data_IF_795691344375
#
_entry.id   IF_795691344375
#
_cell.length_a   1.000
_cell.length_b   1.000
_cell.length_c   1.000
_cell.angle_alpha   90.00
_cell.angle_beta   90.00
_cell.angle_gamma   90.00
#
_symmetry.space_group_name_H-M   'P 1'
#
loop_
_entity.id
_entity.type
_entity.pdbx_description
1 polymer ?
#
# COMPACT_ATOMS: atom_id res chain seq x y z
N UNK A 1 16.29 24.74 30.67
CA UNK A 1 15.94 23.01 30.54
C UNK A 1 14.15 23.43 29.50
N UNK A 2 14.79 23.22 28.13
CA UNK A 2 13.78 23.51 27.09
C UNK A 2 12.98 22.29 26.73
N UNK A 3 11.60 21.99 27.45
CA UNK A 3 10.63 21.01 27.74
C UNK A 3 10.05 20.63 26.87
N UNK A 4 10.59 21.09 25.44
CA UNK A 4 9.67 21.18 24.71
C UNK A 4 10.64 20.68 22.94
N UNK A 5 11.81 20.19 23.30
CA UNK A 5 12.69 19.79 22.67
C UNK A 5 12.64 18.11 22.27
N UNK A 6 11.65 17.91 21.01
CA UNK A 6 11.54 16.98 20.77
C UNK A 6 12.81 16.01 20.87
N UNK A 7 12.89 14.41 21.24
CA UNK A 7 14.23 13.38 21.27
C UNK A 7 14.87 13.75 19.19
N UNK A 8 15.64 14.18 19.31
CA UNK A 8 16.78 14.28 18.05
C UNK A 8 17.30 12.88 17.78
N UNK A 9 16.06 11.78 17.22
CA UNK A 9 16.84 10.85 16.74
C UNK A 9 17.88 10.70 16.05
N UNK A 10 19.26 10.22 16.17
CA UNK A 10 20.04 10.70 15.36
C UNK A 10 20.13 10.60 14.30
N UNK A 11 20.51 11.16 13.28
CA UNK A 11 19.88 11.32 11.61
C UNK A 11 21.09 9.92 11.20
N UNK A 12 20.22 9.31 10.99
CA UNK A 12 21.15 8.15 10.00
C UNK A 12 21.16 8.69 8.89
N UNK A 13 22.36 8.44 8.16
CA UNK A 13 22.97 9.22 7.12
C UNK A 13 21.95 8.79 5.88
N UNK A 14 20.88 9.44 5.20
CA UNK A 14 20.10 8.53 4.41
C UNK A 14 20.89 9.34 2.97
N UNK A 15 20.48 8.24 1.47
CA UNK A 15 20.71 8.37 0.37
C UNK A 15 19.71 10.05 0.23
N UNK A 16 20.68 10.65 -0.79
CA UNK A 16 19.40 12.14 -1.70
C UNK A 16 18.72 11.77 -2.14
N UNK A 17 17.44 12.25 -2.22
CA UNK A 17 16.22 11.85 -2.45
C UNK A 17 16.39 11.69 -4.05
N UNK A 18 16.81 13.01 -4.76
CA UNK A 18 16.90 13.20 -6.40
C UNK A 18 17.78 11.84 -6.66
N UNK A 19 19.03 11.67 -6.21
CA UNK A 19 19.44 9.92 -6.58
C UNK A 19 18.76 8.50 -6.31
N UNK A 20 18.05 8.57 -5.22
CA UNK A 20 17.00 7.49 -5.29
C UNK A 20 15.90 7.36 -6.67
N UNK A 21 15.30 8.47 -7.03
CA UNK A 21 14.45 8.92 -7.69
C UNK A 21 15.06 8.50 -9.20
N UNK A 22 15.93 8.96 -9.27
CA UNK A 22 17.09 9.04 -10.86
C UNK A 22 17.50 7.50 -11.14
N UNK A 23 17.79 6.69 -10.04
CA UNK A 23 17.94 5.31 -10.11
C UNK A 23 16.44 4.47 -10.32
N UNK A 24 15.58 5.05 -9.52
CA UNK A 24 14.25 3.87 -8.92
C UNK A 24 13.26 4.36 -10.54
N UNK A 25 13.08 5.60 -10.80
CA UNK A 25 11.96 5.62 -11.49
C UNK A 25 12.16 5.41 -12.64
N UNK A 26 13.13 4.81 -13.65
CA UNK A 26 13.25 4.38 -14.78
C UNK A 26 13.17 2.69 -14.66
N UNK A 27 13.36 1.96 -13.13
CA UNK A 27 12.89 0.63 -13.21
C UNK A 27 11.51 0.83 -12.83
N UNK A 28 10.38 1.78 -12.44
CA UNK A 28 8.94 1.75 -12.24
C UNK A 28 8.38 1.84 -13.41
N UNK A 29 9.19 2.60 -14.27
CA UNK A 29 8.54 3.41 -15.66
C UNK A 29 8.85 2.18 -16.72
N UNK A 30 9.85 1.21 -16.74
CA UNK A 30 10.23 0.12 -17.87
C UNK A 30 8.97 -0.65 -18.01
N UNK A 31 8.02 -0.84 -19.38
CA UNK A 31 7.94 -1.53 -19.99
C UNK A 31 7.99 -2.94 -19.73
N UNK A 32 9.34 -3.18 -19.49
CA UNK A 32 10.14 -4.70 -19.38
C UNK A 32 10.21 -5.16 -18.05
N UNK A 33 9.48 -4.25 -17.15
CA UNK A 33 10.09 -5.23 -15.52
C UNK A 33 8.68 -5.06 -15.01
N UNK A 34 7.98 -6.23 -14.89
CA UNK A 34 6.76 -6.03 -13.71
C UNK A 34 6.76 -5.81 -12.81
N UNK A 35 6.07 -4.92 -11.87
CA UNK A 35 5.40 -4.18 -10.69
C UNK A 35 4.78 -4.78 -10.21
N UNK A 36 5.30 -5.51 -9.32
CA UNK A 36 4.38 -6.46 -8.14
C UNK A 36 4.29 -6.11 -6.82
N UNK A 37 2.89 -5.91 -6.11
CA UNK A 37 3.01 -4.91 -5.48
C UNK A 37 1.53 -6.18 -4.76
N UNK A 38 1.24 -5.57 -3.31
CA UNK A 38 -0.06 -5.89 -2.49
C UNK A 38 -0.86 -4.63 -2.56
N UNK A 39 -2.10 -3.99 -2.64
CA UNK A 39 -2.93 -2.67 -2.64
C UNK A 39 -1.48 -1.80 -3.86
N UNK A 40 -1.35 -2.36 -4.46
CA UNK A 40 -0.20 -1.51 -5.34
C UNK A 40 -0.18 0.05 -5.70
N UNK A 41 -2.06 0.48 -6.01
CA UNK A 41 -2.93 1.41 -6.02
C UNK A 41 -2.26 2.40 -5.26
N UNK A 42 -2.28 2.14 -3.81
CA UNK A 42 -1.62 3.14 -2.77
C UNK A 42 -0.39 3.52 -3.09
N UNK A 43 0.57 2.75 -3.54
CA UNK A 43 2.35 2.71 -3.87
C UNK A 43 2.00 3.97 -5.38
N UNK A 44 0.99 3.57 -6.41
CA UNK A 44 0.96 4.35 -7.12
C UNK A 44 0.70 5.60 -6.99
N UNK A 45 0.03 6.51 -6.56
CA UNK A 45 -0.31 7.37 -5.36
C UNK A 45 0.75 8.16 -4.90
N UNK A 46 1.72 7.54 -4.02
CA UNK A 46 2.77 7.98 -3.66
C UNK A 46 4.03 8.41 -4.71
N UNK A 47 4.18 7.55 -5.50
CA UNK A 47 4.63 7.49 -6.98
C UNK A 47 4.51 8.74 -7.78
N UNK A 48 3.27 9.21 -7.80
CA UNK A 48 2.46 10.25 -8.83
C UNK A 48 2.88 11.28 -7.88
N UNK A 49 2.67 11.62 -6.54
CA UNK A 49 3.34 12.64 -5.81
C UNK A 49 4.63 12.96 -5.94
N UNK A 50 5.93 12.14 -6.04
CA UNK A 50 6.70 11.91 -5.95
C UNK A 50 7.12 12.05 -7.57
N UNK A 51 7.15 11.71 -8.39
CA UNK A 51 7.13 11.80 -9.81
C UNK A 51 6.75 12.54 -10.77
N UNK A 52 5.67 12.94 -10.68
CA UNK A 52 4.57 13.77 -11.37
C UNK A 52 3.15 12.70 -11.78
N UNK A 53 2.50 13.72 -12.44
CA UNK A 53 0.77 13.14 -12.88
C UNK A 53 1.02 11.82 -14.24
N UNK A 54 2.15 12.67 -14.81
CA UNK A 54 2.11 11.41 -16.19
C UNK A 54 3.11 10.51 -15.85
N UNK A 55 3.48 10.11 -14.84
CA UNK A 55 4.23 8.64 -14.17
C UNK A 55 3.81 7.96 -14.91
N UNK A 56 3.64 7.27 -15.52
CA UNK A 56 3.15 5.83 -16.27
C UNK A 56 3.56 4.41 -15.58
N UNK A 57 3.20 3.56 -14.75
CA UNK A 57 4.32 2.81 -14.40
C UNK A 57 2.96 1.43 -14.45
N UNK A 58 3.75 0.53 -15.24
CA UNK A 58 3.38 -0.69 -15.91
C UNK A 58 4.33 -1.28 -16.61
N UNK A 59 4.18 -2.67 -16.48
CA UNK A 59 2.95 -3.95 -16.26
C UNK A 59 2.85 -3.77 -14.78
N UNK A 60 1.14 -4.10 -14.39
CA UNK A 60 1.29 -4.05 -12.76
C UNK A 60 0.96 -5.36 -12.97
N UNK A 61 1.33 -6.06 -11.55
CA UNK A 61 0.42 -7.12 -10.93
C UNK A 61 -0.30 -6.45 -8.99
N UNK A 62 -1.12 -6.95 -8.66
CA UNK A 62 -1.60 -6.99 -7.64
C UNK A 62 -1.93 -8.44 -6.54
N UNK A 63 -0.95 -8.50 -5.88
CA UNK A 63 -1.52 -9.51 -5.04
C UNK A 63 -2.93 -9.83 -3.99
N UNK A 64 -3.58 -8.48 -3.50
CA UNK A 64 -4.73 -8.13 -2.76
C UNK A 64 -5.82 -8.78 -3.95
N UNK A 65 -5.74 -7.81 -5.28
CA UNK A 65 -6.83 -8.33 -6.38
C UNK A 65 -6.43 -9.86 -6.79
N UNK A 66 -5.38 -10.30 -7.00
CA UNK A 66 -5.00 -11.64 -7.27
C UNK A 66 -5.99 -12.54 -6.26
N UNK A 67 -5.73 -12.55 -4.79
CA UNK A 67 -6.79 -13.00 -3.72
C UNK A 67 -7.98 -12.60 -3.86
N UNK A 68 -8.07 -12.03 -4.32
CA UNK A 68 -9.49 -11.70 -4.49
C UNK A 68 -10.71 -12.16 -5.13
N UNK A 69 -10.06 -12.32 -6.62
CA UNK A 69 -10.38 -12.84 -7.53
C UNK A 69 -10.36 -14.34 -7.51
N UNK A 70 -9.69 -15.28 -6.72
CA UNK A 70 -9.60 -16.66 -6.41
C UNK A 70 -10.25 -16.77 -5.51
N UNK A 71 -10.45 -15.95 -4.68
CA UNK A 71 -10.90 -16.63 -3.46
C UNK A 71 -12.19 -15.90 -2.82
N UNK A 72 -12.42 -14.17 -3.32
CA UNK A 72 -13.75 -13.24 -3.30
C UNK A 72 -13.72 -13.11 -1.85
N UNK A 73 -15.25 -13.49 -1.14
CA UNK A 73 -15.22 -13.12 0.51
C UNK A 73 -15.26 -14.26 1.48
N UNK A 74 -14.15 -15.63 1.15
CA UNK A 74 -13.78 -16.19 1.81
C UNK A 74 -12.99 -15.51 3.39
N UNK A 75 -12.23 -14.96 2.85
CA UNK A 75 -11.29 -14.27 3.75
C UNK A 75 -11.13 -12.47 3.44
N UNK A 76 -10.39 -11.69 4.55
CA UNK A 76 -9.71 -10.79 4.07
C UNK A 76 -8.69 -10.95 2.99
N UNK A 77 -8.53 -10.17 2.83
CA UNK A 77 -7.27 -9.73 2.06
C UNK A 77 -6.06 -8.98 1.95
N UNK A 78 -6.03 -8.99 3.55
CA UNK A 78 -4.79 -7.77 3.83
C UNK A 78 -3.31 -8.61 3.49
N UNK A 79 -2.45 -8.58 3.49
CA UNK A 79 -0.64 -8.97 3.22
C UNK A 79 -0.12 -10.00 4.54
N UNK A 80 -0.78 -9.14 5.91
CA UNK A 80 -0.67 -10.12 6.85
C UNK A 80 -1.76 -11.31 7.02
N UNK A 81 -3.08 -11.31 6.45
CA UNK A 81 -3.90 -12.52 6.70
C UNK A 81 -3.27 -13.17 5.78
N UNK A 82 -3.26 -13.06 4.76
CA UNK A 82 -2.82 -14.14 3.37
C UNK A 82 -1.47 -14.78 3.78
N UNK A 83 -0.48 -13.81 4.19
CA UNK A 83 0.86 -14.40 4.42
C UNK A 83 0.84 -15.60 5.97
N UNK A 84 -0.38 -15.17 6.55
CA UNK A 84 -0.47 -16.48 7.95
C UNK A 84 -1.14 -17.59 7.49
N UNK A 85 -2.13 -17.38 6.14
CA UNK A 85 -3.20 -18.34 5.80
C UNK A 85 -2.24 -19.33 4.97
N UNK A 86 -1.44 -18.37 4.10
CA UNK A 86 -1.27 -19.53 3.03
C UNK A 86 0.76 -19.91 2.83
N UNK A 87 1.30 -18.92 3.80
CA UNK A 87 2.69 -19.23 4.17
C UNK A 87 2.77 -19.46 5.56
N UNK A 88 2.28 -19.55 6.39
CA UNK A 88 2.40 -19.95 7.84
C UNK A 88 3.17 -19.03 8.55
N UNK A 89 3.16 -18.06 7.83
CA UNK A 89 3.85 -16.70 8.41
C UNK A 89 3.32 -15.77 9.46
N UNK A 90 3.37 -15.16 10.77
CA UNK A 90 2.84 -13.96 11.03
C UNK A 90 4.51 -12.96 10.84
N UNK A 91 3.46 -12.09 9.87
CA UNK A 91 4.69 -11.15 9.81
C UNK A 91 4.82 -9.83 10.80
N UNK A 92 5.48 -8.90 10.71
CA UNK A 92 5.95 -7.84 11.67
C UNK A 92 4.44 -6.71 11.48
N UNK A 93 4.05 -6.82 12.60
CA UNK A 93 3.12 -5.66 12.82
C UNK A 93 3.03 -4.03 12.88
N UNK A 94 2.76 -3.23 12.18
CA UNK A 94 3.04 -2.00 11.85
C UNK A 94 3.07 -1.44 13.01
N UNK A 95 2.52 -1.41 14.39
CA UNK A 95 2.43 -1.14 15.68
C UNK A 95 3.73 -1.23 16.77
N UNK A 96 4.26 -2.67 15.79
CA UNK A 96 5.80 -3.11 16.28
C UNK A 96 6.23 -2.47 16.44
N UNK A 97 6.01 -1.62 14.67
CA UNK A 97 7.58 -0.72 14.42
C UNK A 97 7.41 0.75 15.17
N UNK A 98 6.17 1.10 14.73
CA UNK A 98 5.46 2.45 14.92
C UNK A 98 4.95 2.96 16.28
N UNK A 99 4.66 1.93 17.56
CA UNK A 99 4.17 1.44 18.54
C UNK A 99 2.56 1.96 18.25
N UNK A 100 2.14 1.68 19.57
CA UNK A 100 0.80 2.82 19.49
C UNK A 100 0.01 3.29 20.58
N UNK A 101 -1.24 4.07 20.44
CA UNK A 101 -1.73 5.23 21.39
C UNK A 101 -1.17 6.50 21.69
N UNK A 102 -0.64 6.85 22.78
CA UNK A 102 -0.01 8.06 22.81
C UNK A 102 1.82 8.04 22.60
N UNK A 103 2.01 6.70 22.22
CA UNK A 103 3.78 6.67 21.85
C UNK A 103 3.67 6.68 20.55
N UNK A 104 2.90 6.18 19.71
CA UNK A 104 2.88 5.97 17.91
C UNK A 104 3.62 7.49 17.66
N UNK A 105 5.07 6.82 16.76
CA UNK A 105 5.52 7.44 16.30
C UNK A 105 5.25 7.12 14.74
N UNK A 106 5.78 8.63 13.50
CA UNK A 106 5.39 8.05 11.97
C UNK A 106 6.82 7.29 11.80
N UNK A 107 6.43 6.45 10.83
CA UNK A 107 7.31 5.46 9.96
C UNK A 107 8.35 6.25 9.98
N UNK A 108 8.71 7.52 9.43
CA UNK A 108 9.64 8.35 9.28
C UNK A 108 11.12 8.66 10.51
N UNK A 109 10.30 8.52 11.93
CA UNK A 109 10.99 8.24 12.62
C UNK A 109 11.55 6.82 13.15
N UNK A 110 10.96 5.92 12.80
CA UNK A 110 11.68 4.48 13.01
C UNK A 110 13.00 4.18 12.73
N UNK A 111 13.87 3.51 13.68
CA UNK A 111 14.96 3.13 13.43
C UNK A 111 15.45 2.38 12.22
N UNK A 112 16.54 2.47 11.40
CA UNK A 112 16.71 2.34 10.31
C UNK A 112 16.57 0.83 9.69
N UNK A 113 17.16 -0.38 10.71
CA UNK A 113 17.11 -1.43 10.96
C UNK A 113 15.96 -2.25 11.34
N UNK A 114 14.96 -1.56 11.83
CA UNK A 114 13.48 -2.11 12.07
C UNK A 114 13.00 -1.70 11.12
N UNK A 115 12.85 -0.69 10.40
CA UNK A 115 12.13 0.13 8.85
C UNK A 115 12.51 -1.32 7.61
N UNK A 116 13.78 -1.44 7.99
CA UNK A 116 14.71 -2.24 6.69
C UNK A 116 14.42 -3.62 7.41
N UNK A 117 13.93 -4.51 8.36
CA UNK A 117 13.02 -5.13 8.56
C UNK A 117 11.66 -6.18 7.76
N UNK A 118 10.75 -4.47 8.50
CA UNK A 118 9.88 -4.20 8.17
C UNK A 118 9.25 -4.28 6.40
N UNK A 119 9.66 -3.61 6.01
CA UNK A 119 9.72 -2.97 4.41
C UNK A 119 10.40 -4.37 3.18
N UNK A 120 11.23 -4.70 3.93
CA UNK A 120 11.92 -5.95 2.95
C UNK A 120 10.59 -7.23 3.30
N UNK A 121 10.31 -7.44 4.37
CA UNK A 121 8.91 -8.28 4.76
C UNK A 121 8.11 -8.45 3.33
N UNK A 122 7.45 -6.99 3.70
CA UNK A 122 6.42 -7.01 3.13
C UNK A 122 6.63 -7.18 1.56
N UNK A 123 7.94 -6.73 1.11
CA UNK A 123 8.60 -7.07 -0.58
C UNK A 123 8.34 -8.51 -0.81
N UNK A 124 8.95 -9.45 -0.04
CA UNK A 124 9.39 -10.81 0.04
C UNK A 124 8.02 -11.41 0.19
N UNK A 125 7.39 -11.08 1.41
CA UNK A 125 6.03 -12.25 1.34
C UNK A 125 4.72 -11.58 -0.14
N UNK A 126 5.02 -10.19 -0.53
CA UNK A 126 3.74 -10.21 -1.90
C UNK A 126 4.68 -10.68 -2.75
N UNK A 127 6.05 -10.95 -3.14
CA UNK A 127 6.63 -11.77 -4.07
C UNK A 127 5.82 -13.48 -3.59
N UNK A 128 6.01 -13.83 -2.79
CA UNK A 128 5.95 -14.97 -2.73
C UNK A 128 4.21 -15.09 -2.97
N UNK A 129 3.53 -14.31 -2.33
CA UNK A 129 2.10 -14.51 -2.63
C UNK A 129 1.80 -14.43 -4.00
N UNK A 130 2.04 -13.64 -4.72
CA UNK A 130 2.40 -13.98 -6.20
C UNK A 130 2.58 -15.07 -6.79
N UNK A 131 3.69 -15.66 -6.29
CA UNK A 131 4.56 -16.89 -7.06
C UNK A 131 3.19 -17.89 -6.45
N UNK A 132 2.72 -17.92 -5.73
CA UNK A 132 1.34 -19.18 -5.42
C UNK A 132 0.02 -18.54 -5.80
N UNK A 133 -0.29 -17.36 -5.85
CA UNK A 133 -1.50 -16.79 -6.42
C UNK A 133 -1.71 -17.23 -8.26
N UNK A 134 -0.54 -16.13 -8.83
CA UNK A 134 -0.44 -16.36 -10.14
C UNK A 134 -0.98 -17.92 -11.11
N UNK A 135 -0.38 -18.65 -10.62
CA UNK A 135 -0.48 -20.12 -11.24
C UNK A 135 -1.85 -20.20 -11.15
N UNK A 136 -2.26 -20.24 -10.09
CA UNK A 136 -4.06 -20.83 -9.77
C UNK A 136 -5.24 -19.83 -10.29
N UNK A 137 -5.36 -18.90 -10.85
CA UNK A 137 -5.92 -18.07 -12.34
C UNK A 137 -5.91 -18.86 -12.62
N UNK A 138 -4.76 -19.60 -13.75
CA UNK A 138 -4.84 -20.22 -15.12
C UNK A 138 -5.54 -21.48 -13.99
N UNK A 139 -5.21 -22.39 -13.57
CA UNK A 139 -6.30 -23.44 -12.54
C UNK A 139 -7.38 -23.51 -12.52
N UNK A 140 -7.99 -22.53 -12.33
CA UNK A 140 -9.01 -22.57 -11.53
C UNK A 140 -10.04 -21.11 -12.71
N UNK A 141 -9.32 -21.04 -13.91
CA UNK A 141 -10.29 -20.24 -14.80
C UNK A 141 -10.59 -19.06 -14.85
N UNK A 142 -10.08 -18.50 -14.07
CA UNK A 142 -10.08 -17.00 -13.50
C UNK A 142 -9.16 -15.89 -14.39
N UNK A 143 -8.63 -16.23 -15.34
CA UNK A 143 -7.25 -15.61 -16.05
C UNK A 143 -8.46 -14.10 -16.68
N UNK A 144 -9.62 -14.24 -17.58
CA UNK A 144 -10.36 -13.30 -17.77
C UNK A 144 -10.53 -12.51 -17.15
N UNK A 145 -11.23 -13.18 -15.86
CA UNK A 145 -11.69 -12.19 -14.90
C UNK A 145 -10.67 -11.17 -14.39
N UNK A 146 -9.75 -11.69 -14.02
CA UNK A 146 -8.82 -10.80 -13.82
C UNK A 146 -7.65 -10.18 -14.32
N UNK A 147 -7.58 -10.45 -15.52
CA UNK A 147 -6.87 -9.55 -16.25
C UNK A 147 -7.48 -8.86 -17.36
N UNK A 148 -9.34 -9.25 -17.72
CA UNK A 148 -9.96 -8.49 -18.20
C UNK A 148 -10.74 -7.35 -17.43
N UNK A 149 -11.05 -7.55 -16.08
CA UNK A 149 -11.86 -6.61 -15.56
C UNK A 149 -11.45 -6.10 -13.97
N UNK A 150 -10.28 -6.98 -13.32
CA UNK A 150 -10.09 -6.63 -12.05
C UNK A 150 -8.40 -5.91 -12.06
N UNK A 151 -7.71 -6.89 -12.79
CA UNK A 151 -6.41 -5.47 -13.04
C UNK A 151 -6.49 -3.99 -13.49
N UNK A 152 -7.31 -3.60 -14.54
CA UNK A 152 -7.26 -2.95 -15.10
C UNK A 152 -8.12 -2.11 -14.28
N UNK A 153 -9.10 -2.34 -13.38
CA UNK A 153 -9.53 -1.47 -12.48
C UNK A 153 -8.94 -1.10 -11.11
N UNK A 154 -7.45 -1.23 -11.33
CA UNK A 154 -6.38 -0.79 -10.02
C UNK A 154 -6.21 0.54 -11.03
N UNK A 155 -6.31 1.14 -12.08
CA UNK A 155 -5.80 2.54 -12.63
C UNK A 155 -7.09 3.04 -12.72
N UNK A 156 -8.03 2.45 -12.60
CA UNK A 156 -9.91 3.17 -12.80
C UNK A 156 -9.70 3.98 -11.45
N UNK A 157 -9.41 2.85 -10.50
CA UNK A 157 -10.06 3.50 -8.78
C UNK A 157 -8.81 4.47 -8.47
N UNK A 158 -7.50 4.18 -9.00
CA UNK A 158 -6.71 5.33 -8.61
C UNK A 158 -7.33 6.61 -8.91
N UNK A 159 -7.16 6.74 -10.53
CA UNK A 159 -8.31 7.88 -10.93
C UNK A 159 -9.09 8.68 -10.41
N UNK A 160 -10.33 7.75 -9.86
CA UNK A 160 -11.28 8.21 -9.19
C UNK A 160 -10.92 8.64 -7.79
N UNK A 161 -9.86 8.17 -7.32
CA UNK A 161 -9.83 8.53 -5.97
C UNK A 161 -8.74 9.95 -6.03
N UNK A 162 -8.07 9.89 -7.08
CA UNK A 162 -7.37 11.04 -7.46
C UNK A 162 -8.11 12.30 -7.76
N UNK A 163 -9.16 11.93 -8.35
CA UNK A 163 -10.01 12.90 -8.75
C UNK A 163 -11.36 13.46 -7.57
N UNK A 164 -11.34 12.74 -6.51
CA UNK A 164 -11.98 12.42 -5.35
C UNK A 164 -13.64 12.91 -5.27
N UNK A 165 -14.33 13.47 -3.93
CA UNK A 165 -15.31 13.16 -3.97
C UNK A 165 -16.46 14.72 -3.35
N UNK A 166 -16.55 15.62 -4.14
CA UNK A 166 -17.22 16.68 -3.60
C UNK A 166 -18.34 16.21 -2.44
N UNK A 167 -18.00 17.00 -0.98
CA UNK A 167 -19.09 16.49 -0.35
C UNK A 167 -19.41 17.50 0.08
N UNK A 168 -20.86 17.62 0.22
CA UNK A 168 -22.20 18.98 0.47
C UNK A 168 -21.39 19.05 2.46
N UNK A 169 -20.89 20.11 2.90
CA UNK A 169 -20.67 20.10 4.05
C UNK A 169 -21.34 20.83 4.99
N UNK A 170 -22.51 21.48 4.09
CA UNK A 170 -23.84 22.26 4.88
C UNK A 170 -24.76 21.12 5.29
N UNK A 171 -25.02 20.23 4.50
CA UNK A 171 -25.71 18.79 5.04
C UNK A 171 -25.49 18.10 6.01
N UNK A 172 -23.95 18.14 6.25
CA UNK A 172 -23.54 17.12 7.19
C UNK A 172 -23.74 18.36 8.40
N UNK A 173 -23.06 19.34 8.25
CA UNK A 173 -23.01 20.06 9.37
C UNK A 173 -24.52 19.99 9.56
N UNK A 174 -26.11 19.71 9.20
CA UNK A 174 -27.23 19.68 9.97
C UNK A 174 -27.39 18.44 10.43
N UNK A 175 -26.86 16.96 9.72
CA UNK A 175 -26.83 16.10 10.67
C UNK A 175 -26.34 16.25 11.79
N UNK A 176 -24.93 16.61 11.58
CA UNK A 176 -24.41 16.29 13.10
C UNK A 176 -25.23 17.13 14.17
N UNK A 177 -25.64 19.04 13.71
CA UNK A 177 -26.54 19.00 14.81
C UNK A 177 -28.03 18.51 15.40
N UNK A 178 -28.20 17.48 14.32
CA UNK A 178 -29.52 17.01 14.71
C UNK A 178 -29.45 15.62 15.37
N UNK A 179 -28.19 15.11 15.51
CA UNK A 179 -27.93 14.10 15.88
C UNK A 179 -27.26 14.53 17.63
N UNK A 180 -26.68 15.66 17.69
CA UNK A 180 -26.73 16.33 18.77
C UNK A 180 -27.65 16.65 19.79
N UNK A 181 -29.04 16.75 18.80
CA UNK A 181 -30.36 16.82 19.48
C UNK A 181 -30.95 15.86 19.79
N UNK A 182 -30.23 14.69 19.23
CA UNK A 182 -31.05 13.09 19.79
C UNK A 182 -30.46 12.26 20.95
N UNK A 183 -29.03 13.23 20.97
CA UNK A 183 -28.15 12.12 22.07
C UNK A 183 -28.65 12.32 23.34
#
# INVERSE_FOLDING_TARGET
LDLFSEPQTPAVPQLKFEQVCKILKPLFTSKSILKIGHNIKFDLHFMEQVWGEETLVEPLEDTAVLSYVLNGTEHGHGLDELAKLYLDHKMIAYEEVCGSGKNKITFDRVELDQALNYAAEDADYTLRLYQLFRPRLFAEHQVSVYEDLDRPLINILKEMEDSGIKVNTATLRALSADFELKM
#
